data_IF_725950043187
#
_entry.id   IF_725950043187
#
_cell.length_a   1.000
_cell.length_b   1.000
_cell.length_c   1.000
_cell.angle_alpha   90.00
_cell.angle_beta   90.00
_cell.angle_gamma   90.00
#
_symmetry.space_group_name_H-M   'P 1'
#
loop_
_entity.id
_entity.type
_entity.pdbx_description
1 polymer ?
#
# COMPACT_ATOMS: atom_id res chain seq x y z
N UNK A 1 3.66 12.46 -9.10
CA UNK A 1 3.56 12.73 -8.42
C UNK A 1 4.30 11.90 -7.54
N UNK A 2 4.33 10.84 -6.96
CA UNK A 2 5.30 9.55 -5.73
C UNK A 2 6.42 9.88 -6.77
N UNK A 3 7.27 10.25 -7.70
CA UNK A 3 8.41 10.54 -8.19
C UNK A 3 9.01 11.77 -7.13
N UNK A 4 8.38 12.86 -7.06
CA UNK A 4 9.11 14.34 -6.37
C UNK A 4 8.88 13.23 -4.57
N UNK A 5 8.20 12.52 -3.87
CA UNK A 5 8.53 12.28 -2.99
C UNK A 5 9.84 11.73 -3.13
N UNK A 6 9.98 10.31 -4.02
CA UNK A 6 11.08 9.76 -3.55
C UNK A 6 12.70 10.63 -3.85
N UNK A 7 12.40 12.11 -4.96
CA UNK A 7 13.58 12.72 -5.20
C UNK A 7 13.72 13.37 -3.53
N UNK A 8 12.62 14.20 -2.81
CA UNK A 8 12.99 14.26 -1.53
C UNK A 8 13.46 13.62 -0.99
N UNK A 9 13.05 12.12 -0.49
CA UNK A 9 13.42 11.69 0.25
C UNK A 9 15.34 11.32 -0.18
N UNK A 10 15.53 11.15 -1.05
CA UNK A 10 16.95 10.79 -1.77
C UNK A 10 17.81 12.05 -1.05
N UNK A 11 17.21 13.19 -1.51
CA UNK A 11 18.10 14.41 -1.48
C UNK A 11 18.35 14.54 0.29
N UNK A 12 17.14 14.74 0.90
CA UNK A 12 17.50 14.58 2.76
C UNK A 12 17.99 13.85 3.33
N UNK A 13 18.20 12.35 2.27
CA UNK A 13 19.02 11.17 2.87
C UNK A 13 21.02 11.63 2.44
N UNK A 14 21.03 12.57 1.44
CA UNK A 14 22.31 12.42 1.08
C UNK A 14 22.66 14.02 1.37
N UNK A 15 22.10 15.17 1.05
CA UNK A 15 22.31 16.45 1.86
C UNK A 15 22.08 16.82 3.41
N UNK A 16 21.05 16.49 3.85
CA UNK A 16 19.95 16.41 4.97
C UNK A 16 20.85 15.70 6.10
N UNK A 17 20.90 14.44 5.87
CA UNK A 17 21.52 13.58 7.17
C UNK A 17 23.45 14.19 7.58
N UNK A 18 24.00 14.59 6.33
CA UNK A 18 25.14 14.69 6.94
C UNK A 18 25.17 15.73 7.58
N UNK A 19 24.18 16.95 6.79
CA UNK A 19 24.18 18.34 7.56
C UNK A 19 23.48 18.10 8.93
N UNK A 20 22.51 16.91 9.58
CA UNK A 20 21.89 17.28 10.74
C UNK A 20 22.95 16.70 11.61
N UNK A 21 23.77 15.69 11.14
CA UNK A 21 25.00 14.94 11.96
C UNK A 21 26.26 16.32 12.23
N UNK A 22 26.14 16.91 11.86
CA UNK A 22 27.58 18.20 12.00
C UNK A 22 26.18 19.28 13.00
N UNK A 23 25.04 19.12 13.08
CA UNK A 23 24.40 20.16 14.38
C UNK A 23 24.03 19.14 15.64
N UNK A 24 24.88 17.87 15.70
CA UNK A 24 24.32 16.78 16.84
C UNK A 24 22.92 16.75 16.83
N UNK A 25 22.35 16.55 15.54
CA UNK A 25 20.42 16.09 15.09
C UNK A 25 20.85 14.45 14.72
N UNK A 26 20.29 13.63 15.70
CA UNK A 26 20.20 12.53 14.35
C UNK A 26 19.90 12.10 12.96
N UNK A 27 20.59 11.95 12.40
CA UNK A 27 20.45 11.71 10.96
C UNK A 27 18.90 11.14 10.13
N UNK A 28 18.48 10.52 11.03
CA UNK A 28 17.35 9.82 10.66
C UNK A 28 15.64 11.21 10.81
N UNK A 29 16.14 12.33 11.29
CA UNK A 29 15.05 12.73 11.26
C UNK A 29 15.13 13.67 9.73
N UNK A 30 16.38 14.36 9.33
CA UNK A 30 16.39 14.64 8.12
C UNK A 30 15.30 13.41 6.89
N UNK A 31 15.08 12.42 6.98
CA UNK A 31 14.19 12.06 6.20
C UNK A 31 12.83 12.29 6.56
N UNK A 32 12.25 12.35 7.81
CA UNK A 32 11.43 13.10 8.09
C UNK A 32 11.06 14.30 7.02
N UNK A 33 11.98 15.20 7.60
CA UNK A 33 11.99 16.68 6.71
C UNK A 33 11.58 16.17 4.93
N UNK A 34 12.58 15.41 4.77
CA UNK A 34 12.31 14.41 3.32
C UNK A 34 10.87 14.50 3.05
N UNK A 35 10.21 14.27 3.80
CA UNK A 35 8.34 13.17 3.83
C UNK A 35 7.67 14.68 3.53
N UNK A 36 7.89 15.36 4.56
CA UNK A 36 7.68 16.69 4.82
C UNK A 36 7.69 17.60 3.48
N UNK A 37 9.00 17.78 3.04
CA UNK A 37 8.93 18.58 1.59
C UNK A 37 8.42 17.65 0.33
N UNK A 38 8.42 16.73 0.30
CA UNK A 38 8.29 15.96 -0.62
C UNK A 38 6.38 16.23 -0.76
N UNK A 39 5.56 16.03 0.49
CA UNK A 39 4.44 16.03 0.39
C UNK A 39 4.09 17.90 -0.06
N UNK A 40 4.79 18.70 0.21
CA UNK A 40 4.27 20.34 0.08
C UNK A 40 4.98 20.19 -1.84
N UNK A 41 5.95 19.64 -2.31
CA UNK A 41 6.50 19.50 -3.20
C UNK A 41 5.05 19.05 -4.10
N UNK A 42 4.64 17.94 -3.84
CA UNK A 42 3.35 17.17 -4.50
C UNK A 42 1.96 18.71 -5.05
N UNK A 43 1.68 19.18 -3.59
CA UNK A 43 0.63 20.22 -3.29
C UNK A 43 1.03 21.08 -4.48
N UNK A 44 2.43 21.62 -4.12
CA UNK A 44 2.76 22.77 -5.11
C UNK A 44 2.63 22.18 -6.86
N UNK A 45 2.82 21.20 -7.13
CA UNK A 45 2.87 20.76 -8.43
C UNK A 45 1.36 20.40 -8.94
N UNK A 46 0.60 20.71 -7.85
CA UNK A 46 -0.69 20.05 -8.41
C UNK A 46 -1.79 21.66 -8.26
N UNK A 47 -1.08 22.22 -7.78
CA UNK A 47 -2.32 23.51 -6.94
C UNK A 47 -2.28 24.04 -8.07
N UNK A 48 -1.09 24.74 -9.10
CA UNK A 48 -1.26 25.33 -10.72
C UNK A 48 -2.03 24.68 -11.65
N UNK A 49 -2.10 23.64 -11.59
CA UNK A 49 -2.76 22.69 -12.60
C UNK A 49 -4.35 22.32 -11.96
N UNK A 50 -4.94 22.26 -10.93
CA UNK A 50 -6.28 22.98 -10.35
C UNK A 50 -6.56 24.26 -11.05
N UNK A 51 -5.55 25.48 -10.33
CA UNK A 51 -6.41 26.63 -10.56
C UNK A 51 -6.44 27.03 -11.77
N UNK A 52 -5.56 26.30 -13.24
CA UNK A 52 -5.81 26.22 -14.33
C UNK A 52 -7.21 25.93 -15.13
N UNK A 53 -7.47 24.71 -14.49
CA UNK A 53 -9.02 24.13 -14.80
C UNK A 53 -9.85 24.55 -14.12
N UNK A 54 -10.15 25.69 -13.53
CA UNK A 54 -10.98 26.13 -12.54
C UNK A 54 -11.63 25.19 -11.29
N UNK A 55 -10.37 23.94 -11.09
CA UNK A 55 -11.24 23.26 -10.30
C UNK A 55 -10.55 23.46 -8.57
N UNK A 56 -10.17 24.76 -8.47
CA UNK A 56 -9.21 24.66 -7.16
C UNK A 56 -10.41 24.92 -6.11
N UNK A 57 -10.33 23.82 -4.94
CA UNK A 57 -11.74 23.98 -3.91
C UNK A 57 -11.63 25.50 -3.01
N UNK A 58 -12.87 25.88 -3.09
CA UNK A 58 -13.06 27.18 -2.15
C UNK A 58 -12.81 27.07 -0.89
N UNK A 59 -11.35 26.67 -0.12
CA UNK A 59 -11.78 26.01 1.27
C UNK A 59 -12.20 27.34 2.09
N UNK A 60 -13.80 27.46 2.64
CA UNK A 60 -14.06 28.26 3.39
C UNK A 60 -13.57 27.79 4.70
N UNK A 61 -12.52 28.32 5.86
CA UNK A 61 -12.10 28.42 6.79
C UNK A 61 -13.18 28.34 7.91
N UNK A 62 -14.03 29.12 7.94
CA UNK A 62 -15.31 29.96 8.32
C UNK A 62 -16.72 28.69 8.91
N UNK A 63 -16.53 28.51 10.11
CA UNK A 63 -17.18 28.02 10.94
C UNK A 63 -18.72 27.68 10.55
N UNK A 64 -19.32 28.31 9.93
CA UNK A 64 -20.95 28.36 8.91
C UNK A 64 -20.44 27.92 7.87
N UNK A 65 -19.69 27.85 7.22
CA UNK A 65 -19.25 27.11 5.77
C UNK A 65 -18.88 25.90 6.57
N UNK A 66 -18.19 25.55 7.30
CA UNK A 66 -18.31 23.99 8.13
C UNK A 66 -19.29 23.25 8.30
N UNK A 67 -20.09 24.24 8.80
CA UNK A 67 -21.47 23.71 9.96
C UNK A 67 -22.57 23.81 8.23
N UNK A 68 -22.40 23.99 7.45
CA UNK A 68 -23.23 24.21 6.20
C UNK A 68 -22.75 22.93 5.16
N UNK A 69 -21.95 22.80 4.85
CA UNK A 69 -21.00 21.60 4.56
C UNK A 69 -21.51 20.36 4.99
N UNK A 70 -21.31 20.32 6.70
CA UNK A 70 -21.76 19.08 6.92
C UNK A 70 -23.40 18.83 7.22
N UNK A 71 -24.10 20.09 7.43
CA UNK A 71 -25.75 19.93 6.68
C UNK A 71 -26.07 19.36 5.14
N UNK A 72 -25.38 19.47 4.51
CA UNK A 72 -25.64 18.77 3.20
C UNK A 72 -25.74 17.05 3.30
N UNK A 73 -26.73 17.28 2.44
CA UNK A 73 -27.20 15.28 2.49
C UNK A 73 -25.81 14.72 1.59
N UNK A 74 -25.52 15.10 0.68
CA UNK A 74 -24.35 14.51 -0.24
C UNK A 74 -23.22 14.30 0.77
N UNK A 75 -22.75 15.11 1.58
CA UNK A 75 -21.56 15.33 2.66
C UNK A 75 -21.62 14.24 4.16
N UNK A 76 -23.08 14.25 3.95
CA UNK A 76 -23.53 13.12 5.00
C UNK A 76 -23.65 11.10 4.33
N UNK A 77 -24.04 11.40 3.30
CA UNK A 77 -23.97 10.19 2.74
C UNK A 77 -22.53 9.78 2.55
N UNK A 78 -21.75 10.67 2.03
CA UNK A 78 -20.17 10.57 1.85
C UNK A 78 -19.73 9.97 3.20
N UNK A 79 -19.75 10.81 4.07
CA UNK A 79 -19.33 10.31 5.54
C UNK A 79 -19.82 8.91 5.89
N UNK A 80 -20.92 8.48 6.05
CA UNK A 80 -21.69 7.06 6.32
C UNK A 80 -20.92 6.14 5.74
N UNK A 81 -20.19 6.35 3.95
CA UNK A 81 -20.13 5.37 3.40
C UNK A 81 -18.33 5.74 3.65
N UNK A 82 -17.81 6.43 4.27
CA UNK A 82 -16.27 6.50 4.78
C UNK A 82 -16.11 6.04 6.10
N UNK A 83 -17.48 5.65 6.90
CA UNK A 83 -16.69 4.99 7.82
C UNK A 83 -16.90 3.37 8.16
N UNK A 84 -17.48 2.24 7.12
CA UNK A 84 -17.00 1.09 6.87
C UNK A 84 -16.00 0.92 6.10
N UNK A 85 -14.99 2.05 5.35
CA UNK A 85 -14.31 1.72 5.02
C UNK A 85 -12.90 2.02 5.28
N UNK A 86 -13.06 3.05 6.12
CA UNK A 86 -12.29 3.59 6.96
C UNK A 86 -11.71 2.25 8.05
N UNK A 87 -12.66 1.49 8.40
CA UNK A 87 -12.82 0.51 9.78
C UNK A 87 -11.99 -0.61 8.88
N UNK A 88 -12.41 -0.66 7.93
CA UNK A 88 -11.71 -1.52 7.08
C UNK A 88 -10.26 -1.91 6.42
N UNK A 89 -9.76 -0.55 6.24
CA UNK A 89 -8.51 -0.07 5.69
C UNK A 89 -7.78 -0.42 7.37
N UNK A 90 -8.27 0.24 8.54
CA UNK A 90 -7.44 0.13 9.63
C UNK A 90 -7.46 -0.99 10.46
N UNK A 91 -8.06 -1.95 10.11
CA UNK A 91 -7.91 -3.52 10.09
C UNK A 91 -6.28 -3.61 9.44
N UNK A 92 -5.80 -3.91 8.65
CA UNK A 92 -4.88 -3.61 8.13
C UNK A 92 -3.68 -2.65 8.54
N UNK A 93 -3.77 -1.68 8.90
CA UNK A 93 -2.74 -1.08 9.85
C UNK A 93 -2.23 -1.28 10.98
N UNK A 94 -3.63 -1.91 11.71
CA UNK A 94 -3.44 -2.27 13.09
C UNK A 94 -3.01 -3.43 13.02
N UNK A 95 -2.93 -4.43 12.25
CA UNK A 95 -2.29 -5.41 12.11
C UNK A 95 -0.21 -5.48 11.67
N UNK A 96 -0.78 -4.40 10.91
CA UNK A 96 0.73 -3.89 10.62
C UNK A 96 1.54 -3.72 12.06
N UNK A 97 0.96 -2.29 12.85
CA UNK A 97 1.21 -2.02 13.71
C UNK A 97 1.59 -3.55 14.72
N UNK A 98 0.68 -4.27 15.19
CA UNK A 98 0.72 -5.44 15.95
C UNK A 98 2.06 -6.09 15.63
N UNK A 99 2.45 -6.91 14.23
CA UNK A 99 3.08 -7.38 14.18
C UNK A 99 4.57 -6.53 14.09
N UNK A 100 5.11 -5.67 13.82
CA UNK A 100 6.34 -4.30 14.24
C UNK A 100 6.48 -4.61 15.95
N UNK A 101 5.20 -4.60 16.70
CA UNK A 101 5.19 -4.41 17.66
C UNK A 101 6.12 -5.83 18.31
N UNK A 102 5.43 -7.14 17.74
CA UNK A 102 5.76 -8.75 18.17
C UNK A 102 7.61 -8.38 17.45
N UNK A 103 7.56 -7.84 16.35
CA UNK A 103 9.01 -8.16 15.37
C UNK A 103 9.60 -7.35 16.86
N UNK A 104 9.15 -6.04 16.87
CA UNK A 104 10.22 -5.08 18.12
C UNK A 104 10.85 -5.54 19.70
N UNK A 105 10.10 -6.57 19.91
CA UNK A 105 10.49 -7.56 21.03
C UNK A 105 11.50 -9.00 20.89
N UNK A 106 11.63 -9.42 19.18
CA UNK A 106 12.50 -9.84 19.21
C UNK A 106 14.07 -9.51 18.94
N UNK A 107 14.55 -10.43 18.27
CA UNK A 107 16.04 -10.41 18.00
C UNK A 107 16.01 -9.15 17.60
N UNK A 108 17.17 -7.93 17.98
CA UNK A 108 17.63 -6.90 17.13
C UNK A 108 17.87 -7.35 15.73
N UNK A 109 17.15 -6.44 14.85
CA UNK A 109 17.09 -6.28 12.83
C UNK A 109 15.75 -7.34 13.15
N UNK A 110 15.00 -8.02 13.53
CA UNK A 110 13.91 -8.49 13.34
C UNK A 110 12.60 -7.96 12.54
N UNK A 111 12.72 -6.34 12.90
CA UNK A 111 11.63 -5.68 11.78
C UNK A 111 12.23 -5.10 10.50
N UNK A 112 13.68 -5.07 10.34
CA UNK A 112 14.27 -4.55 9.19
C UNK A 112 14.10 -6.03 7.87
N UNK A 113 14.41 -7.44 8.47
CA UNK A 113 13.77 -8.69 7.95
C UNK A 113 12.61 -9.01 7.47
N UNK A 114 11.77 -8.93 8.61
CA UNK A 114 10.11 -8.66 8.02
C UNK A 114 10.19 -7.59 7.01
N UNK A 115 10.72 -6.60 7.15
CA UNK A 115 10.39 -5.23 5.89
C UNK A 115 11.26 -5.61 4.63
N UNK A 116 12.20 -6.18 5.05
CA UNK A 116 12.54 -6.72 3.50
C UNK A 116 11.93 -7.30 2.95
N UNK A 117 11.70 -8.53 3.65
CA UNK A 117 11.02 -9.60 3.14
C UNK A 117 9.49 -9.03 2.64
N UNK A 118 9.01 -8.12 3.23
CA UNK A 118 7.60 -7.64 2.69
C UNK A 118 7.57 -7.14 1.58
N UNK A 119 8.83 -6.38 1.37
CA UNK A 119 9.33 -5.70 -0.16
C UNK A 119 9.21 -6.79 -1.43
N UNK A 120 9.85 -7.20 -0.99
CA UNK A 120 9.77 -8.90 -2.10
C UNK A 120 8.82 -9.22 -2.56
N UNK A 121 8.29 -9.77 -1.33
CA UNK A 121 6.23 -9.96 -1.59
C UNK A 121 5.16 -9.10 -2.13
N UNK A 122 5.70 -7.97 -1.47
CA UNK A 122 5.11 -6.76 -2.54
C UNK A 122 4.72 -6.76 -4.41
N UNK A 123 6.03 -7.39 -4.77
CA UNK A 123 5.99 -7.19 -6.06
C UNK A 123 5.38 -8.42 -6.89
N UNK A 124 4.97 -9.74 -6.11
CA UNK A 124 4.13 -10.37 -7.30
C UNK A 124 2.83 -10.00 -6.22
N UNK A 125 2.68 -9.35 -5.30
CA UNK A 125 1.13 -8.89 -4.80
C UNK A 125 0.58 -7.78 -6.05
N UNK A 126 1.35 -6.98 -6.11
CA UNK A 126 0.86 -5.60 -7.04
C UNK A 126 0.89 -5.95 -8.26
N UNK A 127 1.71 -6.84 -9.12
CA UNK A 127 1.83 -7.76 -10.50
C UNK A 127 0.51 -8.26 -10.57
N UNK A 128 0.00 -9.07 -9.70
CA UNK A 128 -1.43 -9.97 -9.97
C UNK A 128 -2.15 -9.61 -9.03
N UNK A 129 -2.37 -9.20 -7.85
CA UNK A 129 -3.33 -8.32 -7.16
C UNK A 129 -4.12 -6.86 -7.63
N UNK A 130 -3.10 -6.07 -8.05
CA UNK A 130 -3.55 -4.79 -8.45
C UNK A 130 -4.25 -4.72 -10.02
N UNK A 131 -3.21 -5.48 -10.66
CA UNK A 131 -3.81 -5.37 -11.96
C UNK A 131 -5.00 -6.04 -12.73
N UNK A 132 -4.97 -7.31 -11.81
CA UNK A 132 -6.76 -8.10 -12.19
C UNK A 132 -7.45 -7.08 -11.46
N UNK A 133 -7.49 -6.38 -10.21
CA UNK A 133 -8.15 -6.21 -9.27
C UNK A 133 -8.94 -4.43 -10.01
N UNK A 134 -7.91 -4.15 -11.11
CA UNK A 134 -8.00 -3.07 -11.49
C UNK A 134 -9.19 -3.34 -13.16
N UNK A 135 -8.79 -4.12 -13.63
CA UNK A 135 -9.24 -4.63 -14.50
C UNK A 135 -10.87 -5.34 -14.17
N UNK A 136 -10.97 -6.22 -13.36
CA UNK A 136 -11.98 -6.64 -12.56
C UNK A 136 -13.25 -5.69 -12.48
N UNK A 137 -12.75 -4.70 -11.79
CA UNK A 137 -13.18 -3.99 -10.68
C UNK A 137 -14.86 -3.02 -11.65
N UNK A 138 -14.37 -2.25 -12.65
CA UNK A 138 -15.47 -1.58 -13.28
C UNK A 138 -16.53 -2.97 -14.51
N UNK A 139 -15.85 -3.31 -14.35
CA UNK A 139 -16.31 -5.01 -15.21
C UNK A 139 -17.46 -5.29 -14.03
N UNK A 140 -16.95 -5.95 -12.75
CA UNK A 140 -17.61 -5.99 -12.26
C UNK A 140 -19.17 -4.92 -11.52
N UNK A 141 -18.70 -3.97 -11.30
CA UNK A 141 -19.74 -2.47 -11.71
C UNK A 141 -20.77 -2.98 -12.51
N UNK A 142 -20.51 -3.12 -13.49
CA UNK A 142 -21.36 -2.90 -14.59
C UNK A 142 -22.08 -3.80 -14.99
N UNK A 143 -21.63 -5.19 -14.90
CA UNK A 143 -22.62 -6.63 -14.32
C UNK A 143 -23.29 -6.53 -13.27
N UNK A 144 -23.24 -5.96 -12.59
CA UNK A 144 -24.04 -6.00 -11.14
C UNK A 144 -25.35 -4.63 -11.33
N UNK A 145 -24.52 -3.46 -12.54
CA UNK A 145 -25.62 -2.31 -12.79
C UNK A 145 -26.83 -2.74 -13.74
N UNK A 146 -26.26 -3.61 -14.64
CA UNK A 146 -27.32 -4.46 -15.49
C UNK A 146 -27.80 -5.33 -14.77
N UNK A 147 -27.70 -6.10 -13.50
CA UNK A 147 -28.46 -7.12 -13.13
C UNK A 147 -28.22 -8.41 -13.54
N UNK A 148 -26.98 -8.78 -14.49
CA UNK A 148 -26.73 -10.29 -15.11
C UNK A 148 -25.74 -10.73 -13.88
N UNK A 149 -26.56 -11.55 -12.93
CA UNK A 149 -25.37 -12.48 -11.81
C UNK A 149 -24.37 -13.19 -12.75
N UNK A 150 -25.23 -13.93 -14.02
CA UNK A 150 -24.28 -14.70 -14.23
C UNK A 150 -22.96 -14.62 -15.12
N UNK A 151 -22.41 -13.25 -15.69
CA UNK A 151 -21.37 -12.46 -15.99
C UNK A 151 -20.78 -12.42 -14.86
N UNK A 152 -21.64 -11.53 -13.87
CA UNK A 152 -20.67 -10.97 -12.24
C UNK A 152 -19.94 -12.49 -12.26
N UNK A 153 -20.61 -13.51 -11.71
CA UNK A 153 -20.21 -14.68 -11.31
C UNK A 153 -19.09 -15.27 -12.19
N UNK A 154 -19.34 -15.16 -13.44
CA UNK A 154 -18.12 -16.06 -14.40
C UNK A 154 -16.78 -15.19 -14.46
N UNK A 155 -16.86 -13.97 -14.35
CA UNK A 155 -15.78 -13.14 -14.18
C UNK A 155 -14.93 -12.63 -12.63
N UNK A 156 -15.76 -13.16 -11.68
CA UNK A 156 -15.01 -13.64 -10.55
C UNK A 156 -14.54 -14.86 -10.66
N UNK A 157 -15.29 -16.04 -11.45
CA UNK A 157 -14.35 -17.02 -11.35
C UNK A 157 -13.45 -16.94 -12.44
N UNK A 158 -13.34 -16.13 -13.43
CA UNK A 158 -11.87 -15.98 -14.58
C UNK A 158 -11.07 -15.56 -13.78
N UNK A 159 -11.19 -14.44 -12.46
CA UNK A 159 -10.00 -13.86 -12.09
C UNK A 159 -9.06 -15.12 -10.92
N UNK A 160 -10.33 -15.74 -10.16
CA UNK A 160 -10.01 -16.27 -9.36
C UNK A 160 -8.92 -17.43 -9.97
N UNK A 161 -9.51 -17.90 -10.98
CA UNK A 161 -8.92 -18.68 -12.40
C UNK A 161 -7.17 -18.24 -12.45
N UNK A 162 -7.04 -17.22 -12.25
CA UNK A 162 -6.20 -16.50 -13.38
C UNK A 162 -5.18 -16.25 -11.76
N UNK A 163 -5.74 -15.98 -10.99
CA UNK A 163 -4.85 -15.64 -9.60
C UNK A 163 -3.88 -16.78 -8.96
N UNK A 164 -4.69 -18.15 -8.94
CA UNK A 164 -4.15 -19.57 -8.85
C UNK A 164 -3.22 -19.74 -10.00
N UNK A 165 -3.69 -19.80 -10.87
CA UNK A 165 -2.57 -19.75 -12.48
C UNK A 165 -1.31 -19.34 -11.90
N UNK A 166 -1.19 -18.33 -11.78
CA UNK A 166 0.08 -16.79 -11.52
C UNK A 166 0.58 -16.85 -10.14
N UNK A 167 -0.43 -16.89 -9.31
CA UNK A 167 0.22 -16.44 -7.78
C UNK A 167 0.70 -18.47 -6.99
N UNK A 168 0.12 -19.44 -8.12
CA UNK A 168 0.56 -20.76 -7.20
C UNK A 168 2.18 -20.66 -8.11
N UNK A 169 2.68 -20.82 -9.80
CA UNK A 169 4.29 -20.80 -9.42
C UNK A 169 5.12 -19.35 -8.71
N UNK A 170 4.45 -17.91 -8.22
CA UNK A 170 5.12 -17.47 -7.58
C UNK A 170 5.28 -17.68 -6.00
N UNK A 171 4.55 -18.29 -5.27
CA UNK A 171 4.20 -19.10 -3.98
C UNK A 171 5.80 -20.02 -4.15
N UNK A 172 5.24 -20.79 -4.97
CA UNK A 172 6.35 -21.83 -4.97
C UNK A 172 7.78 -21.50 -5.55
N UNK A 173 7.85 -20.56 -6.20
CA UNK A 173 9.43 -19.38 -6.29
C UNK A 173 9.42 -18.92 -5.01
N UNK A 174 8.92 -17.94 -4.17
CA UNK A 174 8.72 -17.76 -3.04
C UNK A 174 9.55 -18.95 -1.97
N UNK A 175 8.51 -19.79 -1.92
CA UNK A 175 9.31 -21.25 -1.26
C UNK A 175 10.61 -21.56 -1.13
N UNK A 176 10.92 -22.22 -2.32
CA UNK A 176 12.40 -22.92 -2.71
C UNK A 176 12.99 -21.68 -3.42
N UNK A 177 13.01 -20.29 -3.60
CA UNK A 177 14.19 -19.54 -4.36
C UNK A 177 14.26 -18.35 -3.38
N UNK A 178 13.51 -18.26 -2.11
CA UNK A 178 13.99 -17.11 -1.46
C UNK A 178 15.34 -16.37 -1.10
N UNK A 179 16.26 -17.53 -0.26
CA UNK A 179 17.19 -17.64 -0.38
C UNK A 179 18.32 -17.06 -1.43
N UNK A 180 18.56 -17.24 -2.65
CA UNK A 180 19.41 -16.84 -3.34
C UNK A 180 18.42 -15.13 -3.99
N UNK A 181 17.41 -15.00 -3.94
CA UNK A 181 16.41 -14.07 -4.19
C UNK A 181 17.12 -12.80 -3.18
N UNK A 182 17.10 -12.87 -2.21
CA UNK A 182 17.55 -12.20 -0.68
C UNK A 182 19.16 -12.17 -0.88
N UNK A 183 19.45 -12.94 -1.00
CA UNK A 183 21.22 -13.04 -1.17
C UNK A 183 21.42 -12.14 -2.36
N UNK A 184 20.64 -12.34 -3.52
CA UNK A 184 21.37 -11.71 -4.67
C UNK A 184 20.94 -10.33 -4.42
N UNK A 185 19.79 -9.32 -4.16
CA UNK A 185 19.21 -8.36 -3.69
C UNK A 185 20.06 -7.43 -2.70
N UNK A 186 20.25 -8.51 -1.18
CA UNK A 186 20.34 -6.97 -0.21
C UNK A 186 21.92 -7.78 0.28
N UNK A 187 22.61 -9.22 0.05
CA UNK A 187 23.60 -9.46 0.51
C UNK A 187 24.89 -8.53 0.17
N UNK A 188 25.21 -7.30 0.52
CA UNK A 188 26.08 -6.43 0.43
C UNK A 188 26.04 -5.57 1.38
N UNK A 189 27.18 -4.82 1.56
CA UNK A 189 27.57 -3.86 2.97
C UNK A 189 27.36 -4.21 4.11
N UNK A 190 26.50 -3.77 5.20
CA UNK A 190 25.79 -4.39 6.51
C UNK A 190 25.32 -5.61 6.52
N UNK A 191 24.71 -5.94 5.06
CA UNK A 191 23.58 -7.17 5.35
C UNK A 191 24.30 -8.20 5.66
N UNK A 192 24.26 -8.83 6.80
CA UNK A 192 25.23 -10.49 7.17
C UNK A 192 24.82 -11.48 6.52
N UNK A 193 25.03 -12.63 6.51
CA UNK A 193 24.60 -14.41 6.12
C UNK A 193 23.52 -14.26 7.06
N UNK A 194 23.35 -13.69 8.36
CA UNK A 194 22.40 -13.82 9.51
C UNK A 194 21.28 -12.96 8.97
N UNK A 195 21.62 -11.87 8.65
CA UNK A 195 20.31 -11.25 7.81
C UNK A 195 19.55 -11.89 6.80
N UNK A 196 20.25 -12.27 5.82
CA UNK A 196 20.01 -13.56 4.62
C UNK A 196 19.46 -14.26 5.26
N UNK A 197 19.65 -15.27 5.96
CA UNK A 197 18.89 -16.40 6.76
C UNK A 197 17.41 -15.98 7.25
N UNK A 198 17.17 -14.84 7.89
CA UNK A 198 16.34 -14.38 8.91
C UNK A 198 15.16 -13.64 7.60
N UNK A 199 15.64 -12.97 6.73
CA UNK A 199 15.00 -12.41 5.80
C UNK A 199 14.52 -13.74 4.63
N UNK A 200 15.29 -14.27 4.41
CA UNK A 200 14.54 -15.77 4.12
C UNK A 200 13.39 -16.40 4.33
N UNK A 201 13.69 -17.10 5.34
CA UNK A 201 12.95 -17.26 6.43
C UNK A 201 11.32 -16.39 6.71
N UNK A 202 11.33 -15.36 6.91
CA UNK A 202 10.48 -14.12 6.77
C UNK A 202 9.83 -14.50 5.69
N UNK A 203 10.45 -14.42 4.17
CA UNK A 203 10.16 -14.41 2.66
C UNK A 203 9.02 -15.90 2.57
N UNK A 204 9.77 -16.62 2.81
CA UNK A 204 9.32 -18.70 2.96
C UNK A 204 7.65 -17.99 3.74
N UNK A 205 7.64 -16.95 4.63
CA UNK A 205 6.24 -17.12 5.66
C UNK A 205 5.00 -16.42 4.72
N UNK A 206 5.89 -15.60 3.92
CA UNK A 206 4.72 -14.01 3.25
C UNK A 206 4.32 -15.73 1.62
N UNK A 207 5.36 -16.36 0.91
CA UNK A 207 5.19 -17.82 0.29
C UNK A 207 4.09 -18.47 0.40
N UNK A 208 3.83 -18.59 1.75
CA UNK A 208 2.80 -19.16 1.93
C UNK A 208 1.38 -19.03 1.66
N UNK A 209 1.82 -17.49 2.46
CA UNK A 209 0.13 -16.80 2.23
C UNK A 209 0.35 -15.81 1.00
N UNK A 210 0.74 -15.76 0.52
CA UNK A 210 0.26 -15.25 -1.14
C UNK A 210 -0.86 -14.96 -1.53
N UNK A 211 -1.41 -16.71 -2.12
CA UNK A 211 -2.30 -17.57 -2.73
C UNK A 211 -3.67 -16.27 -1.73
N UNK A 212 -3.54 -16.51 -0.87
CA UNK A 212 -4.64 -15.54 -0.10
C UNK A 212 -4.87 -14.07 -0.12
N UNK A 213 -3.33 -13.56 0.02
CA UNK A 213 -3.45 -12.03 -0.01
C UNK A 213 -3.48 -11.52 -1.19
N UNK A 214 -3.00 -12.41 -2.53
CA UNK A 214 -3.51 -12.14 -3.77
C UNK A 214 -5.51 -12.38 -4.27
N UNK A 215 -6.05 -13.36 -3.69
CA UNK A 215 -7.25 -13.62 -3.37
C UNK A 215 -8.51 -12.64 -2.97
N UNK A 216 -7.79 -11.92 -1.84
CA UNK A 216 -8.48 -11.20 -1.22
C UNK A 216 -8.56 -9.72 -2.10
N UNK A 217 -7.34 -9.67 -2.85
CA UNK A 217 -7.21 -7.87 -4.05
C UNK A 217 -8.35 -8.20 -5.18
N UNK A 218 -8.59 -9.40 -5.30
CA UNK A 218 -9.26 -9.68 -6.00
C UNK A 218 -11.37 -9.89 -6.09
N UNK A 219 -11.02 -10.55 -4.91
CA UNK A 219 -12.54 -10.82 -3.95
C UNK A 219 -12.99 -9.33 -3.83
N UNK A 220 -12.33 -8.45 -2.96
CA UNK A 220 -12.48 -6.96 -2.56
C UNK A 220 -13.37 -6.43 -3.88
N UNK A 221 -12.23 -6.09 -4.66
CA UNK A 221 -13.47 -5.19 -5.95
C UNK A 221 -15.31 -6.05 -6.13
N UNK A 222 -14.95 -7.35 -5.96
CA UNK A 222 -16.45 -7.54 -6.44
C UNK A 222 -17.12 -7.70 -4.91
N UNK A 223 -16.98 -7.42 -3.45
CA UNK A 223 -17.80 -7.22 -2.42
C UNK A 223 -18.14 -5.86 -2.91
N UNK A 224 -16.64 -4.88 -3.09
CA UNK A 224 -16.91 -3.44 -3.16
C UNK A 224 -18.48 -3.02 -4.03
N UNK A 225 -18.19 -3.62 -5.58
CA UNK A 225 -19.18 -3.77 -6.40
C UNK A 225 -20.51 -4.06 -5.81
N UNK A 226 -20.66 -4.75 -5.08
CA UNK A 226 -21.94 -5.36 -4.97
C UNK A 226 -22.16 -4.79 -3.58
N UNK A 227 -21.74 -3.66 -3.18
CA UNK A 227 -21.98 -2.70 -2.14
C UNK A 227 -22.30 -3.28 -0.79
N UNK A 228 -21.97 -4.86 -0.93
CA UNK A 228 -21.94 -5.58 0.57
C UNK A 228 -21.07 -5.32 1.02
N UNK A 229 -20.69 -4.34 2.09
CA UNK A 229 -19.90 -3.34 3.28
C UNK A 229 -19.65 -4.35 4.17
N UNK A 230 -20.77 -5.20 4.88
CA UNK A 230 -21.26 -5.67 5.97
C UNK A 230 -20.23 -6.96 6.56
#
# INVERSE_FOLDING_TARGET
TPVLLNFSMIGAAWLGAPWFKSMGIEPVYALGVGVMLGGVLQLGVQAPALLRLGLFPKIGFNWSAVQAAWADPATKNIAKLMVPALLGVSVAQISLLINTQIASHLAPGSVSWLTYADRLMEFPTAMLGVAIGVVLTPQLAAAKGAGDAAKYSAMLDWGLRIVVLLAVPCAVALLTFSEPLVATLYHYGAFSDRDVQQTTTALMGYGAGLLGLVAIKVLAPGFYASQNIK
#
